data_IF_865946869875
#
_entry.id   IF_865946869875
#
_cell.length_a   1.000
_cell.length_b   1.000
_cell.length_c   1.000
_cell.angle_alpha   90.00
_cell.angle_beta   90.00
_cell.angle_gamma   90.00
#
_symmetry.space_group_name_H-M   'P 1'
#
loop_
_entity.id
_entity.type
_entity.pdbx_description
1 polymer ?
#
# COMPACT_ATOMS: atom_id res chain seq x y z
N UNK A 1 -48.13 22.00 -1.67
CA UNK A 1 -47.70 20.30 -1.62
C UNK A 1 -46.32 20.08 -2.24
N UNK A 2 -45.09 20.31 -1.97
CA UNK A 2 -43.86 20.23 -2.69
C UNK A 2 -43.55 18.81 -3.09
N UNK A 3 -43.08 18.32 -3.98
CA UNK A 3 -42.44 17.12 -4.83
C UNK A 3 -41.42 16.88 -3.85
N UNK A 4 -40.57 16.05 -3.61
CA UNK A 4 -39.66 15.93 -2.38
C UNK A 4 -38.52 15.13 -3.16
N UNK A 5 -37.82 15.36 -3.93
CA UNK A 5 -37.04 14.91 -5.52
C UNK A 5 -36.25 13.46 -4.86
N UNK A 6 -36.30 12.64 -5.64
CA UNK A 6 -35.67 11.16 -5.28
C UNK A 6 -34.45 11.10 -6.17
N UNK A 7 -33.43 12.11 -5.65
CA UNK A 7 -32.01 12.01 -6.06
C UNK A 7 -31.22 12.98 -4.92
N UNK A 8 -30.84 11.69 -4.30
CA UNK A 8 -30.07 11.58 -2.60
C UNK A 8 -29.37 10.69 -2.72
N UNK A 9 -27.43 10.63 -3.13
CA UNK A 9 -26.57 9.84 -3.11
C UNK A 9 -26.64 8.52 -3.95
N UNK A 10 -26.39 8.63 -5.13
CA UNK A 10 -24.96 7.51 -5.86
C UNK A 10 -23.15 8.26 -5.13
N UNK A 11 -23.53 7.48 -3.94
CA UNK A 11 -22.07 7.57 -3.63
C UNK A 11 -20.99 7.08 -4.75
N UNK A 12 -20.13 8.31 -5.31
CA UNK A 12 -19.29 8.08 -6.26
C UNK A 12 -18.06 7.41 -6.01
N UNK A 13 -18.65 5.72 -6.07
CA UNK A 13 -17.37 4.86 -6.35
C UNK A 13 -16.07 5.27 -6.41
N UNK A 14 -15.15 5.56 -6.23
CA UNK A 14 -13.42 6.14 -6.53
C UNK A 14 -13.25 5.34 -7.74
N UNK A 15 -12.81 5.66 -9.05
CA UNK A 15 -12.56 5.20 -10.03
C UNK A 15 -11.09 4.65 -9.77
N UNK A 16 -10.39 3.77 -10.72
CA UNK A 16 -9.05 3.22 -10.78
C UNK A 16 -7.88 4.41 -11.02
N UNK A 17 -8.44 5.18 -12.13
CA UNK A 17 -7.80 6.13 -12.67
C UNK A 17 -7.87 7.51 -11.65
N UNK A 18 -8.57 8.10 -10.73
CA UNK A 18 -8.50 8.58 -9.50
C UNK A 18 -7.60 7.93 -8.05
N UNK A 19 -7.85 6.64 -7.82
CA UNK A 19 -6.93 5.77 -6.96
C UNK A 19 -5.37 5.75 -7.56
N UNK A 20 -4.94 6.05 -8.67
CA UNK A 20 -3.62 5.96 -9.30
C UNK A 20 -3.01 6.99 -8.84
N UNK A 21 -3.63 8.21 -9.08
CA UNK A 21 -3.57 9.52 -9.07
C UNK A 21 -3.42 10.15 -7.53
N UNK A 22 -4.17 9.72 -6.70
CA UNK A 22 -3.24 9.43 -5.23
C UNK A 22 -2.73 9.15 -4.79
N UNK A 23 -2.35 7.65 -5.59
CA UNK A 23 -0.79 7.15 -5.13
C UNK A 23 0.65 7.89 -5.90
N UNK A 24 0.71 8.49 -6.91
CA UNK A 24 1.46 9.55 -7.34
C UNK A 24 1.33 10.54 -6.53
N UNK A 25 0.38 11.30 -5.89
CA UNK A 25 0.40 12.34 -5.60
C UNK A 25 0.97 11.88 -3.85
N UNK A 26 0.50 10.85 -2.87
CA UNK A 26 1.68 10.70 -2.15
C UNK A 26 3.10 10.31 -2.14
N UNK A 27 2.85 9.69 -3.29
CA UNK A 27 4.89 9.38 -3.71
C UNK A 27 5.31 10.67 -4.07
N UNK A 28 4.95 11.70 -4.60
CA UNK A 28 5.73 12.66 -4.69
C UNK A 28 5.66 13.33 -4.07
N UNK A 29 4.50 13.96 -3.08
CA UNK A 29 4.73 14.50 -1.87
C UNK A 29 5.43 14.14 -0.35
N UNK A 30 6.20 13.04 -0.40
CA UNK A 30 6.61 12.37 0.16
C UNK A 30 8.21 12.82 0.32
N UNK A 31 8.47 13.52 -0.34
CA UNK A 31 10.33 14.25 -0.55
C UNK A 31 10.94 12.81 -0.88
N UNK A 32 10.78 11.90 -0.66
CA UNK A 32 11.94 10.85 -1.27
C UNK A 32 12.80 11.13 -2.56
N UNK A 33 13.62 10.05 -2.72
CA UNK A 33 14.76 9.99 -3.76
C UNK A 33 13.67 9.15 -4.39
N UNK A 34 13.11 8.35 -3.67
CA UNK A 34 12.54 7.11 -4.65
C UNK A 34 11.98 7.61 -5.91
N UNK A 35 10.61 8.77 -5.81
CA UNK A 35 10.23 9.06 -7.16
C UNK A 35 11.39 9.32 -8.35
N UNK A 36 12.68 9.74 -8.06
CA UNK A 36 13.62 9.87 -9.11
C UNK A 36 14.11 8.61 -9.89
N UNK A 37 14.01 7.63 -8.57
CA UNK A 37 14.64 6.88 -9.00
C UNK A 37 13.83 5.22 -10.23
N UNK A 38 12.76 6.23 -10.53
CA UNK A 38 11.91 5.12 -11.67
C UNK A 38 11.75 6.16 -12.62
N UNK A 39 12.31 7.25 -12.83
CA UNK A 39 11.59 7.99 -13.66
C UNK A 39 11.86 7.58 -15.39
N UNK A 40 12.99 6.51 -15.66
CA UNK A 40 13.42 5.95 -16.74
C UNK A 40 12.63 4.72 -17.15
N UNK A 41 11.40 4.30 -15.96
CA UNK A 41 10.58 3.02 -16.22
C UNK A 41 9.79 3.55 -16.89
N UNK A 42 8.93 2.66 -18.55
CA UNK A 42 7.70 2.93 -19.24
C UNK A 42 6.72 3.40 -18.42
N UNK A 43 5.67 4.10 -18.87
CA UNK A 43 4.59 4.70 -17.93
C UNK A 43 3.77 3.54 -17.29
N UNK A 44 3.26 2.87 -17.48
CA UNK A 44 2.94 1.51 -17.03
C UNK A 44 3.47 1.26 -15.76
N UNK A 45 5.06 0.64 -15.96
CA UNK A 45 5.59 0.11 -15.15
C UNK A 45 6.08 1.38 -13.72
N UNK A 46 6.57 2.40 -14.25
CA UNK A 46 5.98 3.80 -13.12
C UNK A 46 5.10 3.47 -12.44
N UNK A 47 4.00 3.63 -13.36
CA UNK A 47 2.63 3.40 -12.21
C UNK A 47 2.42 2.73 -11.45
N UNK A 48 2.87 1.78 -11.39
CA UNK A 48 2.95 0.44 -10.70
C UNK A 48 3.82 0.63 -9.74
N UNK A 49 5.07 1.57 -9.59
CA UNK A 49 5.93 1.91 -8.41
C UNK A 49 5.27 3.30 -7.69
N UNK A 50 4.74 3.73 -8.36
CA UNK A 50 3.78 4.99 -7.18
C UNK A 50 2.93 4.02 -6.49
N UNK A 51 2.25 3.03 -7.03
CA UNK A 51 1.32 2.50 -6.41
C UNK A 51 1.96 1.52 -4.99
N UNK A 52 2.90 1.12 -5.44
CA UNK A 52 3.60 0.05 -4.60
C UNK A 52 4.53 1.28 -3.45
N UNK A 53 5.22 1.96 -3.79
CA UNK A 53 5.53 3.35 -2.86
C UNK A 53 4.07 3.56 -1.72
N UNK A 54 2.84 4.34 -2.36
CA UNK A 54 2.15 4.56 -1.19
C UNK A 54 1.89 3.74 -0.78
N UNK A 55 1.41 2.22 -1.16
CA UNK A 55 1.04 1.15 -0.15
C UNK A 55 2.27 1.14 1.34
N UNK A 56 3.41 1.23 0.46
CA UNK A 56 4.51 1.13 1.78
C UNK A 56 4.11 1.80 2.49
N UNK A 57 4.50 3.15 2.12
CA UNK A 57 4.24 4.33 3.18
C UNK A 57 2.72 4.87 4.17
N UNK A 58 1.57 4.27 3.36
CA UNK A 58 0.36 4.20 4.23
C UNK A 58 0.79 3.10 5.09
N UNK A 59 0.94 1.90 5.07
CA UNK A 59 1.03 0.95 6.22
C UNK A 59 1.98 1.22 6.79
N UNK A 60 3.11 1.86 6.76
CA UNK A 60 4.17 2.54 7.85
C UNK A 60 3.77 3.63 8.58
N UNK A 61 3.30 4.58 8.00
CA UNK A 61 2.11 5.63 8.80
C UNK A 61 0.82 5.17 9.38
N UNK A 62 0.61 4.28 9.51
CA UNK A 62 -0.54 3.58 10.21
C UNK A 62 0.37 2.96 11.69
N UNK A 63 1.59 3.07 11.72
CA UNK A 63 2.64 2.87 13.36
C UNK A 63 3.31 4.04 13.48
N UNK A 64 4.21 4.50 12.20
CA UNK A 64 4.61 5.99 12.46
C UNK A 64 4.15 7.35 12.80
N UNK A 65 3.01 7.10 12.21
CA UNK A 65 2.21 8.75 12.33
C UNK A 65 0.69 8.82 12.62
N UNK A 66 0.30 7.76 13.10
CA UNK A 66 -0.98 7.06 13.46
C UNK A 66 -2.42 8.29 13.30
N UNK A 67 -3.19 8.64 12.91
CA UNK A 67 -4.43 9.41 12.83
C UNK A 67 -4.65 9.40 14.80
N UNK A 68 -5.01 10.97 14.88
CA UNK A 68 -5.18 11.23 16.58
C UNK A 68 -6.29 9.99 17.03
N UNK A 69 -5.80 9.39 18.04
CA UNK A 69 -7.02 8.84 18.68
C UNK A 69 -6.71 7.44 18.24
N UNK A 70 -6.15 7.09 16.66
CA UNK A 70 -6.58 5.58 16.63
C UNK A 70 -5.88 4.44 16.86
N UNK A 71 -5.85 3.18 17.15
CA UNK A 71 -5.13 2.02 17.74
C UNK A 71 -4.21 1.71 16.48
N UNK A 72 -3.02 1.60 16.35
CA UNK A 72 -2.13 0.96 15.18
C UNK A 72 -2.57 0.03 15.10
N UNK A 73 -2.46 -1.31 16.01
CA UNK A 73 -3.25 -2.49 15.60
C UNK A 73 -3.95 -2.80 14.80
N UNK A 74 -5.34 -2.12 15.62
CA UNK A 74 -6.61 -1.89 14.42
C UNK A 74 -6.53 -1.70 12.91
N UNK A 75 -5.43 0.01 12.62
CA UNK A 75 -4.80 0.11 11.44
C UNK A 75 -3.91 -0.84 10.57
N UNK A 76 -3.32 -1.50 11.13
CA UNK A 76 -2.72 -2.85 10.43
C UNK A 76 -4.18 -3.75 10.26
N UNK A 77 -4.73 -4.03 11.19
CA UNK A 77 -5.44 -5.00 10.88
C UNK A 77 -6.61 -4.67 9.39
N UNK A 78 -6.99 -3.54 9.70
CA UNK A 78 -7.64 -3.04 8.55
C UNK A 78 -6.95 -2.48 6.86
N UNK A 79 -5.35 -2.67 7.21
CA UNK A 79 -4.67 -2.89 5.97
C UNK A 79 -4.78 -4.29 5.56
N UNK A 80 -4.61 -5.15 6.28
CA UNK A 80 -5.07 -6.55 5.75
C UNK A 80 -6.04 -6.93 5.23
N UNK A 81 -7.42 -6.32 5.98
CA UNK A 81 -8.82 -6.43 5.56
C UNK A 81 -8.15 -5.72 3.56
N UNK A 82 -8.03 -4.55 3.65
CA UNK A 82 -7.97 -3.91 2.26
C UNK A 82 -6.67 -4.49 1.27
N UNK A 83 -5.99 -5.53 1.75
CA UNK A 83 -4.94 -6.20 1.24
C UNK A 83 -5.56 -7.04 0.18
N UNK A 84 -6.73 -8.12 1.29
CA UNK A 84 -6.88 -8.99 0.85
C UNK A 84 -8.22 -8.59 -0.03
N UNK A 85 -8.60 -7.81 -0.41
CA UNK A 85 -10.00 -7.33 -0.55
C UNK A 85 -9.43 -6.92 -2.44
N UNK A 86 -8.21 -6.56 -2.26
CA UNK A 86 -7.33 -5.94 -3.44
C UNK A 86 -7.07 -7.23 -4.20
N UNK A 87 -7.07 -8.30 -3.71
CA UNK A 87 -6.60 -9.73 -4.65
C UNK A 87 -7.72 -10.54 -4.68
N UNK A 88 -8.70 -10.46 -3.87
CA UNK A 88 -10.04 -11.31 -3.68
C UNK A 88 -11.35 -10.93 -3.85
N UNK A 89 -11.47 -9.81 -3.75
CA UNK A 89 -12.62 -8.77 -3.96
C UNK A 89 -12.42 -7.41 -4.05
N UNK A 90 -13.00 -6.48 -3.27
CA UNK A 90 -13.18 -4.74 -3.80
C UNK A 90 -13.02 -4.15 -2.71
N UNK A 91 -11.42 -3.85 -3.03
CA UNK A 91 -11.21 -2.86 -1.53
C UNK A 91 -11.91 -1.44 -2.03
N UNK A 92 -11.37 -0.54 -0.78
CA UNK A 92 -12.03 0.70 -0.58
C UNK A 92 -11.05 1.80 -0.53
N UNK A 93 -9.81 1.33 0.15
CA UNK A 93 -8.88 2.55 -0.30
C UNK A 93 -8.45 2.80 -1.31
N UNK A 94 -8.52 4.25 -1.63
CA UNK A 94 -7.41 4.49 -3.02
C UNK A 94 -6.36 3.62 -3.36
N UNK A 95 -5.27 3.41 -2.33
CA UNK A 95 -4.40 2.36 -2.73
C UNK A 95 -4.30 1.53 -2.83
N UNK A 96 -5.42 0.94 -2.57
CA UNK A 96 -5.44 -0.73 -2.37
C UNK A 96 -6.33 -1.06 -3.65
N UNK A 97 -7.19 0.01 -3.98
CA UNK A 97 -8.09 0.13 -5.67
C UNK A 97 -6.80 0.17 -6.86
N UNK A 98 -5.97 0.99 -6.71
CA UNK A 98 -4.64 0.90 -7.67
C UNK A 98 -3.58 -0.23 -7.46
N UNK A 99 -3.89 -0.91 -6.23
CA UNK A 99 -3.04 -1.95 -5.80
C UNK A 99 -3.52 -3.14 -6.44
N UNK A 100 -4.92 -3.32 -6.95
CA UNK A 100 -5.81 -4.45 -7.38
C UNK A 100 -5.70 -4.68 -9.09
N UNK A 101 -5.17 -3.37 -9.56
CA UNK A 101 -5.10 -3.77 -10.85
C UNK A 101 -3.29 -4.00 -11.23
N UNK A 102 -2.69 -3.52 -10.28
CA UNK A 102 -0.96 -3.98 -10.84
C UNK A 102 -0.41 -5.04 -10.44
N UNK A 103 -1.26 -5.42 -8.96
CA UNK A 103 -0.69 -7.35 -8.56
C UNK A 103 -1.48 -7.88 -9.75
N UNK A 104 -2.44 -8.02 -10.42
CA UNK A 104 -2.94 -8.76 -11.21
C UNK A 104 -2.35 -8.90 -12.44
N UNK A 105 -2.16 -7.63 -13.00
CA UNK A 105 -1.08 -7.47 -14.49
C UNK A 105 -0.15 -7.88 -14.04
N UNK A 106 0.63 -7.80 -13.13
CA UNK A 106 2.02 -7.50 -12.94
C UNK A 106 2.18 -9.34 -11.89
N UNK A 107 1.25 -9.98 -11.60
CA UNK A 107 1.06 -11.21 -11.38
C UNK A 107 1.86 -11.16 -9.62
N UNK A 108 2.09 -9.94 -8.62
CA UNK A 108 3.01 -10.04 -7.56
C UNK A 108 2.00 -10.69 -6.79
N UNK A 109 3.07 -11.92 -5.82
CA UNK A 109 2.42 -12.45 -5.12
C UNK A 109 1.68 -11.99 -3.85
N UNK A 110 0.49 -12.29 -3.02
CA UNK A 110 0.21 -11.33 -1.96
C UNK A 110 0.72 -11.49 -0.77
N UNK A 111 1.50 -12.76 -0.66
CA UNK A 111 2.61 -13.32 0.90
C UNK A 111 3.44 -11.97 0.66
N UNK A 112 4.15 -11.19 -0.27
CA UNK A 112 4.94 -10.16 0.02
C UNK A 112 4.34 -9.11 0.58
N UNK A 113 3.29 -8.69 0.23
CA UNK A 113 2.58 -7.87 1.15
C UNK A 113 2.29 -7.82 2.29
N UNK A 114 1.90 -9.11 2.75
CA UNK A 114 2.16 -9.61 4.25
C UNK A 114 2.60 -9.88 5.05
N UNK A 115 4.27 -9.94 4.42
CA UNK A 115 5.17 -10.55 4.81
C UNK A 115 5.72 -8.58 5.37
N UNK A 116 5.50 -7.91 4.12
CA UNK A 116 5.70 -6.36 4.58
C UNK A 116 4.48 -5.57 5.74
N UNK A 117 3.31 -6.00 6.04
CA UNK A 117 2.48 -5.85 6.83
C UNK A 117 3.26 -6.11 8.26
N UNK A 118 3.37 -7.80 8.14
CA UNK A 118 3.80 -7.97 9.65
C UNK A 118 5.53 -8.08 9.92
N UNK A 119 5.71 -7.10 9.12
CA UNK A 119 7.49 -6.45 9.05
C UNK A 119 6.93 -5.09 10.32
N UNK A 120 6.23 -4.20 9.53
CA UNK A 120 5.83 -2.91 10.41
C UNK A 120 4.77 -3.37 11.55
N UNK A 121 4.09 -4.79 11.59
CA UNK A 121 3.51 -4.94 12.90
C UNK A 121 4.55 -5.34 14.13
N UNK A 122 6.15 -5.49 13.79
CA UNK A 122 6.95 -5.51 14.59
C UNK A 122 7.51 -4.27 15.47
N UNK A 123 7.46 -3.50 15.10
CA UNK A 123 7.80 -1.98 15.51
C UNK A 123 7.03 -1.72 16.34
N UNK A 124 5.66 -2.70 16.83
CA UNK A 124 4.87 -2.27 17.76
C UNK A 124 5.00 -2.87 18.82
N UNK A 125 6.03 -3.67 18.98
CA UNK A 125 6.17 -4.22 20.37
C UNK A 125 7.29 -4.95 20.37
N UNK A 126 8.30 -4.55 19.12
CA UNK A 126 10.22 -5.18 18.92
C UNK A 126 10.95 -3.74 18.89
N UNK A 127 11.41 -3.66 20.13
CA UNK A 127 12.62 -1.70 20.32
C UNK A 127 14.14 -2.62 20.57
N UNK A 128 14.39 -3.79 20.38
CA UNK A 128 15.87 -4.36 20.12
C UNK A 128 15.67 -6.30 19.86
N UNK A 129 16.68 -6.40 19.57
CA UNK A 129 16.47 -8.07 18.53
C UNK A 129 17.78 -8.66 19.78
N UNK A 130 17.72 -9.93 20.27
CA UNK A 130 18.07 -10.44 21.36
C UNK A 130 19.56 -11.29 20.54
N UNK A 131 18.67 -11.52 18.79
CA UNK A 131 19.54 -12.52 17.99
C UNK A 131 20.05 -11.73 16.36
N UNK A 132 20.85 -12.18 15.82
CA UNK A 132 21.14 -11.50 14.27
C UNK A 132 19.94 -12.50 13.45
N UNK A 133 19.48 -13.49 13.51
CA UNK A 133 18.14 -14.44 13.02
C UNK A 133 17.07 -13.31 13.00
N UNK A 134 16.50 -13.00 14.41
CA UNK A 134 15.46 -12.07 14.68
C UNK A 134 15.57 -10.60 13.97
N UNK A 135 16.74 -10.11 14.03
CA UNK A 135 17.07 -9.08 13.43
C UNK A 135 17.27 -9.12 11.33
N UNK A 136 17.16 -10.67 10.94
CA UNK A 136 17.50 -10.74 9.62
C UNK A 136 16.44 -11.05 9.03
N UNK A 137 15.40 -11.29 10.20
CA UNK A 137 13.60 -11.71 9.80
C UNK A 137 13.10 -10.15 9.81
N UNK A 138 13.61 -8.93 10.89
CA UNK A 138 12.97 -8.24 10.51
C UNK A 138 13.28 -7.35 9.23
N UNK A 139 14.28 -7.38 9.07
CA UNK A 139 14.95 -6.90 7.85
C UNK A 139 14.11 -7.15 6.09
N UNK A 140 14.24 -9.15 6.33
CA UNK A 140 14.05 -9.37 5.54
C UNK A 140 12.15 -8.44 4.91
N UNK A 141 11.38 -8.64 6.10
CA UNK A 141 9.96 -8.30 6.16
C UNK A 141 9.79 -7.04 5.75
N UNK A 142 10.64 -5.68 6.15
CA UNK A 142 10.09 -4.24 5.69
C UNK A 142 11.19 -3.68 4.43
N UNK A 143 12.67 -4.56 4.43
CA UNK A 143 13.77 -4.10 3.35
C UNK A 143 13.32 -5.52 1.91
N UNK A 144 13.78 -6.55 2.23
CA UNK A 144 13.73 -7.40 1.28
C UNK A 144 12.60 -7.92 0.83
N UNK A 145 11.58 -7.57 1.23
CA UNK A 145 10.56 -7.69 0.51
C UNK A 145 10.01 -6.86 -0.19
N UNK A 146 10.29 -5.16 -0.27
CA UNK A 146 9.58 -4.22 -0.95
C UNK A 146 10.64 -4.79 -2.38
N UNK A 147 12.11 -5.19 -2.08
CA UNK A 147 12.66 -5.78 -3.37
C UNK A 147 11.82 -6.64 -4.37
N UNK A 148 11.81 -8.03 -3.59
CA UNK A 148 10.52 -8.87 -4.63
C UNK A 148 9.51 -8.54 -4.94
N UNK A 149 9.10 -7.52 -4.34
CA UNK A 149 7.82 -6.46 -4.61
C UNK A 149 7.71 -5.90 -6.19
N UNK A 150 8.70 -5.44 -5.84
CA UNK A 150 9.77 -4.75 -7.47
C UNK A 150 9.90 -5.69 -8.65
N UNK A 151 10.36 -6.52 -8.40
CA UNK A 151 11.50 -7.47 -9.57
C UNK A 151 9.68 -7.80 -11.05
N UNK A 152 9.02 -8.46 -10.35
CA UNK A 152 7.74 -8.34 -11.55
C UNK A 152 7.57 -6.68 -12.56
N UNK A 153 7.72 -5.79 -11.57
CA UNK A 153 7.54 -4.26 -12.27
C UNK A 153 8.82 -4.20 -12.96
N UNK A 154 10.26 -4.94 -12.80
CA UNK A 154 11.24 -4.45 -13.66
C UNK A 154 11.55 -5.58 -14.85
N UNK A 155 10.06 -7.01 -15.18
CA UNK A 155 10.16 -7.55 -16.09
C UNK A 155 11.42 -8.62 -16.09
N UNK A 156 11.69 -8.86 -14.36
CA UNK A 156 12.63 -10.28 -14.45
C UNK A 156 11.93 -11.43 -13.77
#
# INVERSE_FOLDING_TARGET
MRQSDGSTLMASMMTSAEAQTYCETVTKRSGSNFAYSFLFLPPARRAAMYTIYAFCKEVDNAVDDPPPGSNPQEQLAQWRRELSAAYHGAPSSPVTISLAHHVRELTIPEQYFEDLIAGVEMDLTMKRYSTFDALSLYCYRVASVVGLICLPVFGT
#
